data_IF_780172308573
#
_entry.id   IF_780172308573
#
_cell.length_a   1.000
_cell.length_b   1.000
_cell.length_c   1.000
_cell.angle_alpha   90.00
_cell.angle_beta   90.00
_cell.angle_gamma   90.00
#
_symmetry.space_group_name_H-M   'P 1'
#
loop_
_entity.id
_entity.type
_entity.pdbx_description
1 polymer ?
#
# COMPACT_ATOMS: atom_id res chain seq x y z
N UNK A 1 38.83 -40.76 -10.94
CA UNK A 1 38.84 -39.61 -10.52
C UNK A 1 37.62 -38.79 -10.80
N UNK A 2 36.30 -38.41 -11.05
CA UNK A 2 35.48 -37.34 -11.79
C UNK A 2 35.32 -36.20 -10.72
N UNK A 3 35.67 -34.98 -11.45
CA UNK A 3 35.20 -33.93 -9.96
C UNK A 3 33.54 -33.56 -10.64
N UNK A 4 32.80 -33.61 -9.88
CA UNK A 4 31.38 -32.74 -10.38
C UNK A 4 31.62 -31.41 -9.55
N UNK A 5 31.48 -30.19 -10.60
CA UNK A 5 31.31 -29.20 -10.49
C UNK A 5 30.16 -29.05 -9.92
N UNK A 6 29.58 -28.47 -8.63
CA UNK A 6 27.94 -27.81 -8.21
C UNK A 6 28.18 -26.85 -8.47
N UNK A 7 27.48 -26.47 -10.07
CA UNK A 7 27.04 -24.89 -10.21
C UNK A 7 25.96 -24.67 -9.27
N UNK A 8 26.36 -23.70 -8.36
CA UNK A 8 24.80 -23.01 -7.55
C UNK A 8 24.57 -21.85 -8.72
N UNK A 9 23.41 -22.17 -9.32
CA UNK A 9 22.38 -21.32 -9.37
C UNK A 9 22.13 -20.44 -8.74
N UNK A 10 22.34 -19.35 -8.59
CA UNK A 10 22.15 -18.09 -7.40
C UNK A 10 20.62 -17.84 -8.58
N UNK A 11 19.73 -18.00 -8.13
CA UNK A 11 18.26 -17.41 -8.36
C UNK A 11 18.64 -16.16 -7.56
N UNK A 12 18.62 -14.72 -8.57
CA UNK A 12 18.24 -13.60 -8.36
C UNK A 12 16.96 -12.91 -7.41
N UNK A 13 16.30 -13.60 -6.76
CA UNK A 13 15.44 -12.93 -6.47
C UNK A 13 15.49 -11.60 -6.54
N UNK A 14 14.56 -10.83 -7.58
CA UNK A 14 14.58 -9.57 -7.55
C UNK A 14 13.74 -8.77 -6.51
N UNK A 15 15.27 -8.40 -5.59
CA UNK A 15 15.20 -7.33 -5.08
C UNK A 15 15.11 -6.08 -5.23
N UNK A 16 13.94 -5.03 -5.67
CA UNK A 16 13.79 -4.01 -6.23
C UNK A 16 14.88 -3.17 -5.89
N UNK A 17 16.01 -2.60 -6.15
CA UNK A 17 16.89 -1.89 -5.58
C UNK A 17 16.14 -0.47 -5.18
N UNK A 18 16.54 0.01 -4.10
CA UNK A 18 15.99 1.40 -3.58
C UNK A 18 16.77 2.30 -4.24
N UNK A 19 15.47 3.11 -5.48
CA UNK A 19 15.74 4.00 -6.04
C UNK A 19 16.59 5.17 -5.70
N UNK A 20 17.96 5.89 -6.42
CA UNK A 20 18.46 6.70 -6.04
C UNK A 20 18.24 7.97 -5.34
N UNK A 21 19.03 8.47 -4.34
CA UNK A 21 17.92 9.58 -3.53
C UNK A 21 18.47 10.39 -4.71
N UNK A 22 17.69 10.73 -5.73
CA UNK A 22 17.81 12.24 -5.87
C UNK A 22 17.40 13.27 -4.61
N UNK A 23 17.80 14.33 -4.65
CA UNK A 23 17.51 14.99 -3.61
C UNK A 23 16.32 16.27 -3.64
N UNK A 24 15.71 15.94 -4.84
CA UNK A 24 14.24 16.42 -4.57
C UNK A 24 13.66 15.89 -4.44
N UNK A 25 13.16 15.81 -2.71
CA UNK A 25 12.51 14.57 -2.20
C UNK A 25 10.96 15.56 -2.38
N UNK A 26 10.59 14.16 -2.97
CA UNK A 26 9.16 14.48 -3.21
C UNK A 26 8.78 14.81 -1.48
N UNK A 27 7.58 15.96 -1.67
CA UNK A 27 7.26 16.33 -0.60
C UNK A 27 6.37 15.55 0.66
N UNK A 28 5.89 14.37 -0.33
CA UNK A 28 5.18 13.50 0.89
C UNK A 28 5.78 11.85 0.60
N UNK A 29 7.34 11.56 0.84
CA UNK A 29 7.55 10.64 0.66
C UNK A 29 7.83 10.47 2.27
N UNK A 30 8.18 11.27 2.84
CA UNK A 30 7.72 11.12 4.82
C UNK A 30 6.92 10.31 5.07
N UNK A 31 5.61 11.18 4.69
CA UNK A 31 4.11 11.11 5.25
C UNK A 31 3.93 9.30 4.62
N UNK A 32 4.21 9.13 3.24
CA UNK A 32 4.37 7.96 2.56
C UNK A 32 4.73 6.33 3.57
N UNK A 33 5.95 6.93 3.92
CA UNK A 33 6.99 6.07 5.16
C UNK A 33 6.18 5.75 6.22
N UNK A 34 5.71 6.74 6.74
CA UNK A 34 4.91 7.12 7.99
C UNK A 34 3.81 5.96 7.78
N UNK A 35 3.10 6.21 6.94
CA UNK A 35 1.77 5.33 6.81
C UNK A 35 2.13 3.72 6.87
N UNK A 36 3.28 3.89 5.65
CA UNK A 36 4.00 2.32 6.00
C UNK A 36 4.22 1.79 6.97
N UNK A 37 5.26 2.73 7.92
CA UNK A 37 5.96 2.16 8.96
C UNK A 37 4.60 1.98 10.18
N UNK A 38 3.72 2.44 10.36
CA UNK A 38 2.44 2.18 10.88
C UNK A 38 1.63 0.92 10.78
N UNK A 39 1.40 0.55 9.28
CA UNK A 39 0.79 -0.70 9.10
C UNK A 39 1.86 -1.41 8.84
N UNK A 40 3.04 -1.84 8.87
CA UNK A 40 4.07 -2.93 9.37
C UNK A 40 3.80 -3.34 10.94
N UNK A 41 4.01 -1.77 11.46
CA UNK A 41 4.09 -2.16 12.68
C UNK A 41 2.44 -2.77 13.42
N UNK A 42 1.50 -2.07 12.72
CA UNK A 42 0.12 -3.23 13.17
C UNK A 42 -0.23 -5.22 12.71
N UNK A 43 0.50 -4.78 11.90
CA UNK A 43 0.39 -6.24 10.77
C UNK A 43 1.67 -7.06 11.32
N UNK A 44 2.90 -7.28 12.18
CA UNK A 44 3.85 -7.51 12.29
C UNK A 44 3.37 -8.04 13.68
N UNK A 45 4.15 -8.98 13.85
CA UNK A 45 3.83 -10.09 14.69
C UNK A 45 3.58 -9.46 16.24
N UNK A 46 4.29 -8.87 16.45
CA UNK A 46 4.62 -7.73 17.99
C UNK A 46 3.12 -7.10 17.77
N UNK A 47 3.41 -6.29 16.99
CA UNK A 47 1.94 -5.26 17.26
C UNK A 47 0.44 -6.35 16.86
N UNK A 48 0.58 -6.95 16.29
CA UNK A 48 -0.75 -8.19 16.35
C UNK A 48 -0.70 -8.59 18.01
N UNK A 49 0.09 -9.30 18.70
CA UNK A 49 0.25 -9.44 20.37
C UNK A 49 -0.17 -8.03 21.28
N UNK A 50 0.11 -7.07 20.61
CA UNK A 50 0.04 -5.58 21.50
C UNK A 50 -1.39 -5.50 21.39
N UNK A 51 -1.64 -5.48 20.03
CA UNK A 51 -3.29 -5.17 19.50
C UNK A 51 -4.10 -6.21 19.92
N UNK A 52 -4.10 -7.10 21.14
CA UNK A 52 -4.68 -8.22 20.85
C UNK A 52 -6.54 -8.20 20.74
N UNK A 53 -6.99 -6.83 21.33
CA UNK A 53 -8.57 -6.57 20.91
C UNK A 53 -8.92 -6.85 19.27
N UNK A 54 -7.48 -6.34 18.93
CA UNK A 54 -7.79 -6.44 17.08
C UNK A 54 -8.04 -8.00 16.54
N UNK A 55 -7.34 -8.53 16.76
CA UNK A 55 -6.84 -9.86 16.53
C UNK A 55 -6.92 -10.96 17.45
N UNK A 56 -7.65 -11.08 18.31
CA UNK A 56 -7.75 -12.17 19.37
C UNK A 56 -8.73 -13.43 18.33
N UNK A 57 -8.46 -14.68 18.43
CA UNK A 57 -9.18 -15.57 18.23
C UNK A 57 -9.05 -16.62 16.47
N UNK A 58 -7.68 -15.76 16.16
CA UNK A 58 -7.75 -16.06 14.90
C UNK A 58 -6.25 -15.62 14.41
N UNK A 59 -5.41 -16.05 13.47
CA UNK A 59 -4.24 -16.03 12.65
C UNK A 59 -4.15 -14.77 11.77
N UNK A 60 -4.14 -13.77 11.53
CA UNK A 60 -4.39 -12.98 10.47
C UNK A 60 -3.30 -13.09 9.56
N UNK A 61 -2.80 -13.44 10.00
CA UNK A 61 -1.36 -14.04 8.88
C UNK A 61 -2.00 -14.97 7.86
N UNK A 62 -2.83 -15.75 8.00
CA UNK A 62 -3.45 -16.98 7.44
C UNK A 62 -4.38 -16.28 6.25
N UNK A 63 -5.06 -15.25 6.90
CA UNK A 63 -6.32 -14.73 5.78
C UNK A 63 -5.57 -13.75 4.65
N UNK A 64 -6.15 -13.95 3.90
CA UNK A 64 -6.28 -13.26 2.49
C UNK A 64 -5.94 -11.66 2.63
N UNK A 65 -5.62 -11.16 1.72
CA UNK A 65 -5.54 -9.71 1.69
C UNK A 65 -6.74 -9.06 1.03
N UNK A 66 -7.50 -8.24 1.41
CA UNK A 66 -8.92 -7.70 0.71
C UNK A 66 -8.42 -6.51 0.42
N UNK A 67 -8.25 -6.25 -1.18
CA UNK A 67 -7.77 -5.06 -1.47
C UNK A 67 -9.05 -4.74 -1.99
N UNK A 68 -9.31 -2.82 -1.84
CA UNK A 68 -9.34 -2.02 -3.16
C UNK A 68 -10.75 -2.11 -4.32
N UNK A 69 -11.77 -2.18 -4.78
CA UNK A 69 -12.04 -2.96 -6.11
C UNK A 69 -11.90 -1.78 -6.78
N UNK A 70 -12.22 -0.70 -6.68
CA UNK A 70 -12.37 0.62 -7.05
C UNK A 70 -11.31 1.80 -7.46
N UNK A 71 -9.91 1.04 -7.49
CA UNK A 71 -8.61 2.08 -7.64
C UNK A 71 -7.83 1.31 -9.01
N UNK A 72 -7.39 1.57 -9.85
CA UNK A 72 -6.59 0.81 -10.53
C UNK A 72 -4.76 1.37 -10.20
N UNK A 73 -4.90 2.22 -8.92
CA UNK A 73 -3.50 2.21 -8.38
C UNK A 73 -2.45 1.56 -8.89
N UNK A 74 -2.74 0.17 -8.87
CA UNK A 74 -1.75 -0.79 -8.90
C UNK A 74 -0.84 -0.97 -10.49
N UNK A 75 -2.18 -0.69 -11.46
CA UNK A 75 -1.51 -0.88 -13.21
C UNK A 75 -1.25 0.56 -13.70
N UNK A 76 -1.58 1.90 -13.21
CA UNK A 76 -1.77 3.18 -13.46
C UNK A 76 -0.32 3.52 -12.87
N UNK A 77 -0.05 3.39 -11.40
CA UNK A 77 1.50 3.52 -11.10
C UNK A 77 2.44 2.70 -11.34
N UNK A 78 2.06 1.84 -12.35
CA UNK A 78 3.38 0.66 -12.90
C UNK A 78 3.95 1.34 -13.26
N UNK A 79 5.48 1.84 -13.73
CA UNK A 79 6.92 2.07 -14.08
C UNK A 79 6.95 2.07 -15.98
N UNK A 80 7.36 2.76 -16.47
CA UNK A 80 7.57 2.70 -17.57
C UNK A 80 8.60 0.69 -17.81
N UNK A 81 7.95 -0.10 -18.61
CA UNK A 81 9.06 -1.12 -19.02
C UNK A 81 9.92 -0.62 -19.38
N UNK A 82 11.08 -0.43 -19.00
CA UNK A 82 12.45 -0.01 -19.30
C UNK A 82 13.19 -1.60 -20.62
N UNK A 83 12.75 -2.43 -20.37
CA UNK A 83 13.13 -4.00 -21.22
C UNK A 83 12.86 -4.96 -20.42
N UNK A 84 12.70 -6.24 -21.59
CA UNK A 84 11.89 -7.34 -21.88
C UNK A 84 11.93 -7.80 -20.79
N UNK A 85 11.59 -8.27 -19.72
CA UNK A 85 11.45 -8.50 -18.05
C UNK A 85 10.18 -8.63 -17.26
N UNK A 86 8.97 -8.35 -18.30
CA UNK A 86 7.79 -8.10 -17.76
C UNK A 86 6.85 -9.62 -17.66
N UNK A 87 6.55 -9.96 -16.49
CA UNK A 87 5.35 -10.93 -16.07
C UNK A 87 4.07 -10.66 -16.67
N UNK A 88 3.83 -9.06 -16.66
CA UNK A 88 2.35 -8.49 -17.27
C UNK A 88 2.35 -8.64 -18.50
N UNK A 89 1.27 -8.31 -19.24
CA UNK A 89 1.22 -7.46 -20.87
C UNK A 89 1.72 -5.97 -20.91
N UNK A 90 2.79 -5.48 -21.74
CA UNK A 90 3.21 -4.32 -22.04
C UNK A 90 1.87 -3.65 -22.21
N UNK A 91 2.20 -2.63 -21.36
CA UNK A 91 1.06 -1.29 -21.38
C UNK A 91 2.08 -0.26 -22.20
N UNK A 92 1.48 -0.13 -23.95
CA UNK A 92 2.12 0.56 -24.79
C UNK A 92 1.87 2.37 -24.14
N UNK A 93 1.15 2.61 -23.52
CA UNK A 93 1.17 3.85 -22.61
C UNK A 93 1.79 4.25 -21.72
N UNK A 94 2.02 5.74 -21.62
CA UNK A 94 2.57 6.28 -21.37
C UNK A 94 2.44 6.81 -19.48
N UNK A 95 3.09 6.45 -18.91
CA UNK A 95 2.94 7.00 -17.40
C UNK A 95 2.62 8.28 -16.90
N UNK A 96 1.56 8.21 -16.42
CA UNK A 96 0.93 9.13 -16.20
C UNK A 96 0.90 9.53 -14.73
N UNK A 97 1.89 10.68 -14.51
CA UNK A 97 1.99 11.45 -12.72
C UNK A 97 0.41 11.94 -12.39
N UNK A 98 -0.11 12.77 -12.69
CA UNK A 98 -1.81 13.22 -12.43
C UNK A 98 -2.67 11.61 -12.63
N UNK A 99 -2.51 10.77 -12.65
CA UNK A 99 -3.97 9.40 -12.99
C UNK A 99 -3.20 8.93 -11.75
N UNK A 100 -1.77 8.00 -11.59
CA UNK A 100 -1.20 7.65 -10.67
C UNK A 100 -1.59 8.66 -8.94
N UNK A 101 -1.47 9.90 -8.58
CA UNK A 101 -1.73 10.27 -7.84
C UNK A 101 -3.35 10.74 -7.90
N UNK A 102 -3.89 10.88 -8.59
CA UNK A 102 -5.55 10.60 -8.22
C UNK A 102 -5.80 9.50 -7.83
N UNK A 103 -5.44 8.01 -8.16
CA UNK A 103 -5.74 6.67 -7.85
C UNK A 103 -5.04 6.49 -6.28
N UNK A 104 -4.10 7.02 -5.77
CA UNK A 104 -3.65 6.66 -4.71
C UNK A 104 -4.41 7.61 -3.88
N UNK A 105 -4.77 8.86 -4.25
CA UNK A 105 -5.81 9.59 -3.76
C UNK A 105 -7.05 8.96 -3.04
N UNK A 106 -7.67 8.07 -3.99
CA UNK A 106 -9.22 7.46 -4.07
C UNK A 106 -8.55 5.94 -3.49
N UNK A 107 -7.52 5.52 -2.97
CA UNK A 107 -7.55 4.52 -2.11
C UNK A 107 -7.63 4.68 -1.09
N UNK A 108 -6.68 6.00 -0.67
CA UNK A 108 -6.51 7.10 1.41
C UNK A 108 -7.80 7.48 1.56
N UNK A 109 -8.59 7.78 0.61
CA UNK A 109 -9.98 8.14 0.81
C UNK A 109 -10.93 7.52 1.01
N UNK A 110 -10.73 5.69 0.74
CA UNK A 110 -11.67 4.73 1.13
C UNK A 110 -10.90 4.51 2.39
N UNK A 111 -9.82 4.06 2.66
CA UNK A 111 -9.09 3.80 3.42
C UNK A 111 -9.45 4.70 5.33
N UNK A 112 -9.48 5.99 5.02
CA UNK A 112 -9.86 6.83 5.63
C UNK A 112 -11.05 6.51 6.48
N UNK A 113 -12.21 6.48 5.65
CA UNK A 113 -13.60 6.53 5.97
C UNK A 113 -13.21 4.78 6.11
N UNK A 114 -12.91 3.99 5.70
CA UNK A 114 -13.44 2.72 6.22
C UNK A 114 -13.03 2.60 7.35
N UNK A 115 -11.26 3.28 7.93
CA UNK A 115 -11.23 3.39 8.93
C UNK A 115 -12.08 3.81 10.34
N UNK A 116 -12.30 5.20 9.83
CA UNK A 116 -13.14 5.86 10.85
C UNK A 116 -14.98 5.46 11.13
N UNK A 117 -14.98 4.34 10.13
CA UNK A 117 -16.35 3.73 10.31
C UNK A 117 -16.45 2.31 11.27
N UNK A 118 -15.19 2.33 12.02
CA UNK A 118 -14.64 1.00 12.69
C UNK A 118 -14.68 1.50 14.24
N UNK A 119 -16.12 1.16 14.67
CA UNK A 119 -16.18 1.51 16.06
C UNK A 119 -15.75 0.90 17.38
N UNK A 120 -15.61 -0.87 16.88
CA UNK A 120 -15.22 -1.32 18.12
C UNK A 120 -13.45 -1.17 18.79
N UNK A 121 -13.01 -0.01 18.66
CA UNK A 121 -11.51 0.42 19.33
C UNK A 121 -10.64 1.42 18.06
N UNK A 122 -11.20 2.42 18.55
CA UNK A 122 -10.28 3.69 17.50
C UNK A 122 -8.98 3.84 18.12
N UNK A 123 -8.76 3.04 19.12
CA UNK A 123 -7.46 3.53 20.08
C UNK A 123 -6.10 3.06 19.47
N UNK A 124 -6.12 1.81 18.89
CA UNK A 124 -5.23 1.07 18.35
C UNK A 124 -4.55 1.44 16.91
N UNK A 125 -5.75 1.55 16.44
CA UNK A 125 -5.95 1.95 14.88
C UNK A 125 -5.09 4.00 14.76
N UNK A 126 -5.41 4.36 15.34
CA UNK A 126 -4.91 5.86 15.56
C UNK A 126 -3.65 6.16 14.98
N UNK A 127 -2.78 5.66 15.27
CA UNK A 127 -1.10 5.69 14.27
C UNK A 127 -1.88 5.46 12.78
N UNK A 128 -2.32 4.78 12.42
CA UNK A 128 -2.56 4.25 11.13
C UNK A 128 -3.28 5.23 10.42
N UNK A 129 -4.77 5.66 11.39
CA UNK A 129 -5.82 6.80 10.64
C UNK A 129 -4.45 7.75 10.84
N UNK A 130 -3.88 8.28 11.63
CA UNK A 130 -3.62 9.87 11.77
C UNK A 130 -2.67 9.62 10.55
N UNK A 131 -1.63 9.02 9.86
CA UNK A 131 -0.69 8.39 9.24
C UNK A 131 -1.74 8.72 7.77
N UNK A 132 -2.60 8.49 7.65
CA UNK A 132 -3.36 8.25 6.40
C UNK A 132 -3.29 9.63 6.27
N UNK A 133 -4.52 10.32 7.30
CA UNK A 133 -4.81 12.04 6.82
C UNK A 133 -3.08 12.67 6.39
N UNK A 134 -2.59 12.08 7.36
CA UNK A 134 -1.19 13.13 7.20
C UNK A 134 -0.71 13.02 5.49
N UNK A 135 -0.92 11.89 4.76
CA UNK A 135 -0.90 11.50 3.89
C UNK A 135 -1.17 12.64 2.85
N UNK A 136 -2.97 12.00 3.06
CA UNK A 136 -3.76 12.42 2.25
C UNK A 136 -4.03 14.05 2.42
N UNK A 137 -2.89 14.64 3.59
CA UNK A 137 -3.17 16.14 3.35
C UNK A 137 -2.02 16.57 2.62
N UNK A 138 -0.79 16.09 2.38
CA UNK A 138 0.18 16.29 1.90
C UNK A 138 0.34 16.16 0.29
N UNK A 139 -0.81 14.92 0.13
CA UNK A 139 -1.38 14.96 -1.69
C UNK A 139 -2.04 16.10 -2.29
N UNK A 140 -2.75 16.61 -1.21
CA UNK A 140 -3.52 17.85 -1.33
C UNK A 140 -3.08 18.49 -1.69
N UNK A 141 -1.71 19.20 -0.50
CA UNK A 141 -1.01 20.41 -0.99
C UNK A 141 -0.27 20.09 -2.37
N UNK A 142 -0.38 19.05 -3.19
CA UNK A 142 0.38 18.89 -4.24
C UNK A 142 -0.77 18.45 -5.77
N UNK A 143 -1.97 19.09 -5.09
CA UNK A 143 -3.24 19.04 -6.82
C UNK A 143 -4.39 19.01 -6.44
N UNK A 144 -4.84 18.33 -7.32
CA UNK A 144 -6.85 18.57 -7.35
C UNK A 144 -6.83 17.57 -6.16
N UNK A 145 -8.04 17.65 -5.42
CA UNK A 145 -8.86 16.41 -4.76
C UNK A 145 -9.62 15.17 -5.13
N UNK A 146 -9.49 14.45 -4.32
CA UNK A 146 -10.04 12.49 -5.32
C UNK A 146 -11.68 12.93 -5.57
N UNK A 147 -11.89 12.92 -6.72
CA UNK A 147 -13.28 12.95 -7.26
C UNK A 147 -13.72 11.16 -7.57
N UNK A 148 -14.63 10.67 -7.32
CA UNK A 148 -15.32 9.96 -7.63
C UNK A 148 -16.76 9.58 -6.58
N UNK A 149 -17.90 8.62 -6.89
CA UNK A 149 -19.25 8.22 -6.16
C UNK A 149 -18.46 6.95 -5.91
N UNK A 150 -18.35 7.00 -4.43
CA UNK A 150 -18.50 6.35 -3.63
C UNK A 150 -19.20 5.30 -2.98
N UNK A 151 -18.81 3.78 -2.88
CA UNK A 151 -19.71 2.46 -3.07
C UNK A 151 -21.08 2.82 -1.58
N UNK A 152 -21.77 2.26 -1.39
CA UNK A 152 -22.78 2.03 -0.90
C UNK A 152 -21.77 1.01 0.32
N UNK A 153 -21.73 0.97 1.82
CA UNK A 153 -21.09 0.05 2.44
C UNK A 153 -21.83 -0.61 3.37
N UNK A 154 -21.59 -1.98 3.37
CA UNK A 154 -21.67 -2.30 4.48
C UNK A 154 -20.29 -3.53 4.62
N UNK A 155 -19.02 -3.24 5.27
CA UNK A 155 -18.05 -3.85 5.72
C UNK A 155 -18.05 -4.66 6.62
N UNK A 156 -18.81 -4.31 7.79
CA UNK A 156 -19.15 -4.54 9.24
C UNK A 156 -20.41 -5.53 9.17
N UNK A 157 -20.28 -6.14 9.90
CA UNK A 157 -21.79 -7.29 9.93
C UNK A 157 -22.27 -6.52 11.86
N UNK A 158 -21.26 -5.93 12.65
CA UNK A 158 -21.90 -5.54 13.32
C UNK A 158 -21.32 -7.25 14.60
N UNK A 159 -20.98 -8.13 14.20
CA UNK A 159 -20.45 -9.14 14.87
C UNK A 159 -18.81 -8.97 15.20
N UNK A 160 -18.80 -8.99 16.55
CA UNK A 160 -17.05 -8.06 17.05
C UNK A 160 -15.72 -9.60 16.34
N UNK A 161 -16.38 -10.44 15.99
CA UNK A 161 -15.40 -11.49 15.80
C UNK A 161 -15.47 -11.29 14.05
N UNK A 162 -16.37 -11.15 13.39
CA UNK A 162 -16.36 -11.18 11.83
C UNK A 162 -16.03 -9.82 11.31
N UNK A 163 -16.21 -8.98 11.81
CA UNK A 163 -15.72 -7.70 11.87
C UNK A 163 -13.96 -7.37 12.16
N UNK A 164 -14.08 -7.72 13.13
CA UNK A 164 -11.91 -8.37 13.74
C UNK A 164 -11.14 -8.77 12.04
N UNK A 165 -12.03 -9.88 11.79
CA UNK A 165 -11.40 -10.74 10.91
C UNK A 165 -11.26 -9.87 9.11
N UNK A 166 -12.67 -8.95 8.94
CA UNK A 166 -12.67 -8.30 7.94
C UNK A 166 -11.47 -7.15 8.37
N UNK A 167 -11.35 -6.57 8.90
CA UNK A 167 -10.45 -5.27 10.04
C UNK A 167 -9.03 -6.24 9.01
N UNK A 168 -8.69 -7.15 9.34
CA UNK A 168 -7.57 -8.14 9.49
C UNK A 168 -6.95 -7.94 8.02
N UNK A 169 -8.30 -8.39 6.97
CA UNK A 169 -8.20 -8.43 5.92
C UNK A 169 -7.80 -7.37 5.12
N UNK A 170 -8.72 -6.25 5.55
CA UNK A 170 -8.38 -5.07 4.74
C UNK A 170 -7.10 -4.34 5.29
N UNK A 171 -6.62 -4.60 6.15
CA UNK A 171 -5.43 -3.82 6.71
C UNK A 171 -4.39 -4.63 6.27
N UNK A 172 -4.76 -5.46 6.10
CA UNK A 172 -3.87 -6.59 4.87
C UNK A 172 -3.68 -5.97 3.76
N UNK A 173 -4.59 -5.65 3.03
CA UNK A 173 -4.66 -4.98 1.80
C UNK A 173 -4.16 -3.59 2.03
N UNK A 174 -4.74 -2.77 2.87
CA UNK A 174 -3.93 -1.60 2.88
C UNK A 174 -2.46 -1.80 3.33
N UNK A 175 -1.69 -2.35 3.60
CA UNK A 175 -0.36 -2.83 3.91
C UNK A 175 0.24 -2.97 2.61
N UNK A 176 -0.21 -3.43 1.19
CA UNK A 176 -0.08 -3.71 0.11
C UNK A 176 -0.02 -2.98 -0.85
N UNK A 177 -1.31 -2.07 -0.56
CA UNK A 177 -1.03 -0.37 -1.27
C UNK A 177 -0.59 0.39 -0.83
N UNK A 178 -0.23 0.43 0.49
CA UNK A 178 1.22 1.27 1.15
C UNK A 178 2.63 1.19 0.61
N UNK A 179 2.67 0.03 0.24
CA UNK A 179 3.89 -0.21 -0.60
C UNK A 179 4.11 0.03 -1.59
N UNK A 180 2.57 -0.27 -2.60
CA UNK A 180 2.60 0.52 -3.95
C UNK A 180 2.73 2.00 -3.85
N UNK A 181 2.00 2.65 -3.24
CA UNK A 181 2.21 4.43 -3.21
C UNK A 181 3.74 4.32 -2.84
N UNK A 182 4.30 3.82 -1.64
CA UNK A 182 5.63 4.40 -1.24
C UNK A 182 6.55 4.62 -2.80
N UNK A 183 6.38 3.00 -3.97
CA UNK A 183 6.98 3.06 -4.55
C UNK A 183 6.83 4.06 -5.43
N UNK A 184 5.53 4.30 -5.99
CA UNK A 184 5.24 5.29 -7.09
C UNK A 184 5.48 6.31 -6.74
N UNK A 185 5.20 7.04 -5.36
CA UNK A 185 5.63 8.11 -5.05
C UNK A 185 7.38 8.46 -4.90
N UNK A 186 8.22 7.62 -4.90
CA UNK A 186 9.78 7.32 -4.73
C UNK A 186 9.83 7.52 -6.38
N UNK A 187 9.51 6.85 -7.59
CA UNK A 187 9.38 6.55 -9.01
C UNK A 187 9.16 7.82 -9.80
N UNK A 188 8.06 8.91 -8.89
CA UNK A 188 7.92 9.86 -9.25
C UNK A 188 8.63 11.26 -8.84
N UNK A 189 9.27 10.66 -8.03
CA UNK A 189 10.22 11.80 -7.05
C UNK A 189 11.78 11.73 -8.02
N UNK A 190 12.13 10.54 -8.31
CA UNK A 190 13.48 10.71 -9.11
C UNK A 190 12.90 11.19 -10.65
N UNK A 191 12.19 11.17 -10.74
CA UNK A 191 12.06 11.61 -12.28
C UNK A 191 12.32 10.94 -13.61
N UNK A 192 12.67 9.61 -12.95
CA UNK A 192 12.86 8.35 -14.01
C UNK A 192 11.39 8.21 -14.85
N UNK A 193 10.33 8.96 -14.71
CA UNK A 193 9.41 8.46 -15.67
C UNK A 193 9.23 9.62 -16.63
N UNK A 194 10.33 10.79 -16.71
CA UNK A 194 9.78 11.73 -17.61
C UNK A 194 11.65 11.25 -18.55
N UNK A 195 11.69 10.12 -18.66
CA UNK A 195 13.57 10.00 -19.19
C UNK A 195 12.78 8.95 -20.48
#
# INVERSE_FOLDING_TARGET
>A
MKICAVFCVVVALAMGSPVPLNTQQCPCSSAARSLLSNLSHIMEKEGKMKHRDLFAGFNCTDLEARMIPHTHTASVCQPIATDNTSCSDRRNSSFSTTECLRNIRGDLHYYDLLLNSYEPSVSDLSPVMTATKDLMHCLKANGAAAEGAFPEWVVWSGSSFDDRLSLCKTLKGFHVRAITMNRALAYIASGDHRK
#
